data_IF_666910806807
#
_entry.id   IF_666910806807
#
_cell.length_a   1.000
_cell.length_b   1.000
_cell.length_c   1.000
_cell.angle_alpha   90.00
_cell.angle_beta   90.00
_cell.angle_gamma   90.00
#
_symmetry.space_group_name_H-M   'P 1'
#
loop_
_entity.id
_entity.type
_entity.pdbx_description
1 polymer ?
#
# COMPACT_ATOMS: atom_id res chain seq x y z
N UNK A 1 -47.30 6.10 7.75
CA UNK A 1 -46.89 5.13 7.52
C UNK A 1 -46.15 4.49 6.39
N UNK A 2 -46.75 5.37 5.40
CA UNK A 2 -45.58 5.20 3.81
C UNK A 2 -44.84 5.97 3.88
N UNK A 3 -43.78 6.68 4.84
CA UNK A 3 -42.84 7.63 4.78
C UNK A 3 -41.39 6.92 5.39
N UNK A 4 -41.88 5.86 6.14
CA UNK A 4 -40.96 4.85 6.80
C UNK A 4 -39.61 4.41 5.63
N UNK A 5 -40.49 3.67 5.18
CA UNK A 5 -40.12 3.00 3.96
C UNK A 5 -38.87 3.85 2.75
N UNK A 6 -39.28 4.41 2.73
CA UNK A 6 -38.44 5.52 1.99
C UNK A 6 -36.84 5.91 2.58
N UNK A 7 -36.94 6.26 4.06
CA UNK A 7 -35.52 6.17 4.70
C UNK A 7 -34.93 5.19 4.28
N UNK A 8 -35.63 3.65 4.44
CA UNK A 8 -34.60 2.60 4.61
C UNK A 8 -34.11 2.51 3.08
N UNK A 9 -34.63 2.66 1.97
CA UNK A 9 -33.61 2.80 0.63
C UNK A 9 -32.50 3.80 0.54
N UNK A 10 -32.51 4.77 1.28
CA UNK A 10 -31.49 5.51 1.25
C UNK A 10 -30.45 5.19 2.22
N UNK A 11 -30.44 4.60 3.10
CA UNK A 11 -29.89 4.36 3.87
C UNK A 11 -28.72 3.16 3.61
N UNK A 12 -29.28 2.01 2.50
CA UNK A 12 -28.73 0.62 1.90
C UNK A 12 -27.95 1.50 0.31
N UNK A 13 -28.39 2.75 0.18
CA UNK A 13 -27.89 2.82 -1.08
C UNK A 13 -26.27 3.80 -0.75
N UNK A 14 -26.17 4.67 0.38
CA UNK A 14 -25.36 4.85 1.33
C UNK A 14 -24.31 4.11 1.49
N UNK A 15 -24.33 2.91 2.03
CA UNK A 15 -23.57 1.84 2.80
C UNK A 15 -22.59 1.63 1.32
N UNK A 16 -23.12 1.13 0.75
CA UNK A 16 -22.44 0.45 -0.83
C UNK A 16 -20.90 1.20 -1.05
N UNK A 17 -20.94 2.79 -0.73
CA UNK A 17 -19.94 3.63 -1.62
C UNK A 17 -18.81 3.03 -0.45
N UNK A 18 -18.41 2.59 0.63
CA UNK A 18 -17.26 2.38 1.22
C UNK A 18 -16.44 1.39 0.68
N UNK A 19 -16.70 0.52 -0.21
CA UNK A 19 -15.69 -0.72 -0.95
C UNK A 19 -15.30 -0.09 -2.19
N UNK A 20 -14.59 0.95 -2.47
CA UNK A 20 -14.44 1.72 -3.50
C UNK A 20 -13.01 1.69 -3.68
N UNK A 21 -11.95 1.98 -2.60
CA UNK A 21 -10.81 2.21 -1.79
C UNK A 21 -9.45 1.25 -1.74
N UNK A 22 -8.93 1.34 -2.63
CA UNK A 22 -7.45 0.36 -2.56
C UNK A 22 -6.72 0.59 -1.24
N UNK A 23 -6.72 -0.41 -0.23
CA UNK A 23 -6.40 -0.73 0.88
C UNK A 23 -4.77 -1.51 0.83
N UNK A 24 -4.46 -1.26 1.94
CA UNK A 24 -3.35 -2.15 2.03
C UNK A 24 -4.09 -4.01 2.77
N UNK A 25 -3.68 -4.77 1.52
CA UNK A 25 -3.96 -5.93 2.45
C UNK A 25 -2.51 -7.09 2.87
N UNK A 26 -2.07 -7.02 2.57
CA UNK A 26 -0.68 -7.50 3.10
C UNK A 26 0.69 -6.78 2.49
N UNK A 27 2.07 -6.74 3.04
CA UNK A 27 2.93 -6.56 2.74
C UNK A 27 4.30 -7.24 3.38
N UNK A 28 5.65 -7.23 2.78
CA UNK A 28 6.68 -8.03 2.87
C UNK A 28 7.70 -6.83 2.37
N UNK A 29 8.53 -6.82 3.70
CA UNK A 29 8.75 -7.05 4.75
C UNK A 29 7.07 -6.28 5.25
N UNK A 30 6.43 -7.21 6.46
CA UNK A 30 5.55 -7.25 6.93
C UNK A 30 5.31 -5.34 7.45
N UNK A 31 3.94 -4.95 8.12
CA UNK A 31 3.89 -3.83 8.68
C UNK A 31 4.40 -4.19 10.13
N UNK A 32 5.17 -3.48 10.62
CA UNK A 32 5.79 -3.13 11.45
C UNK A 32 7.05 -4.55 12.01
N UNK A 33 7.28 -5.36 11.09
CA UNK A 33 7.98 -6.15 11.42
C UNK A 33 9.50 -5.89 11.54
N UNK A 34 9.97 -7.10 12.04
CA UNK A 34 11.44 -6.77 12.33
C UNK A 34 12.09 -8.10 11.23
N UNK A 35 13.47 -7.90 10.87
CA UNK A 35 13.98 -8.99 9.67
C UNK A 35 15.49 -8.91 10.31
N UNK A 36 16.03 -10.05 9.94
CA UNK A 36 17.59 -10.58 10.51
C UNK A 36 18.18 -10.28 9.54
N UNK A 37 17.82 -10.06 7.78
CA UNK A 37 18.62 -9.58 6.77
C UNK A 37 17.61 -8.49 5.89
N UNK A 38 18.78 -8.02 5.40
CA UNK A 38 18.02 -7.18 4.38
C UNK A 38 17.50 -8.07 3.32
N UNK A 39 16.05 -6.94 2.85
CA UNK A 39 15.32 -7.65 1.99
C UNK A 39 15.65 -7.22 0.45
N UNK A 40 15.59 -8.17 -0.82
CA UNK A 40 15.70 -7.27 -2.19
C UNK A 40 14.94 -6.58 -2.44
N UNK A 41 13.69 -6.26 -2.08
CA UNK A 41 12.44 -5.60 -2.81
C UNK A 41 11.27 -5.33 -1.62
N UNK A 42 10.66 -4.48 -1.83
CA UNK A 42 9.41 -4.31 -0.80
C UNK A 42 8.44 -4.21 -1.42
N UNK A 43 7.79 -5.47 -1.67
CA UNK A 43 6.51 -5.62 -2.19
C UNK A 43 4.81 -5.39 -0.93
N UNK A 44 4.09 -4.85 -1.92
CA UNK A 44 3.08 -4.25 -1.38
C UNK A 44 1.45 -5.00 -2.15
N UNK A 45 0.80 -5.82 -1.19
CA UNK A 45 -0.43 -6.53 -2.19
C UNK A 45 -1.71 -5.12 -1.76
N UNK A 46 -2.29 -4.45 -2.51
CA UNK A 46 -3.83 -3.85 -2.10
C UNK A 46 -4.74 -4.58 -2.14
N UNK A 47 -6.17 -4.28 -1.95
CA UNK A 47 -7.37 -4.72 -2.22
C UNK A 47 -8.00 -4.52 -3.98
N UNK A 48 -7.26 -3.57 -4.52
CA UNK A 48 -7.95 -3.52 -5.79
C UNK A 48 -6.48 -3.41 -6.77
N UNK A 49 -7.29 -3.43 -7.89
CA UNK A 49 -5.70 -3.12 -9.41
C UNK A 49 -5.18 -1.90 -9.36
N UNK A 50 -4.66 -1.53 -9.46
CA UNK A 50 -3.50 -0.54 -9.14
C UNK A 50 -2.88 0.35 -10.29
N UNK A 51 -3.04 1.14 -10.67
CA UNK A 51 -2.22 1.76 -11.94
C UNK A 51 -0.94 2.57 -11.61
N UNK A 52 0.20 1.97 -11.75
CA UNK A 52 1.37 2.37 -11.40
C UNK A 52 1.89 3.40 -11.75
N UNK A 53 1.57 3.78 -13.13
CA UNK A 53 1.99 4.99 -13.71
C UNK A 53 1.74 6.18 -12.67
N UNK A 54 1.07 6.54 -11.75
CA UNK A 54 0.72 7.30 -10.96
C UNK A 54 0.58 7.24 -9.76
N UNK A 55 1.28 6.05 -9.57
CA UNK A 55 1.29 5.35 -7.84
C UNK A 55 3.03 5.27 -7.14
N UNK A 56 3.03 5.72 -6.14
CA UNK A 56 4.29 5.36 -5.59
C UNK A 56 4.48 4.49 -4.32
N UNK A 57 5.48 4.03 -4.03
CA UNK A 57 6.09 3.22 -2.69
C UNK A 57 7.52 3.80 -2.58
N UNK A 58 7.53 4.49 -1.35
CA UNK A 58 9.08 5.17 -1.35
C UNK A 58 9.26 4.53 -0.10
N UNK A 59 10.56 4.45 0.55
CA UNK A 59 11.13 3.63 1.92
C UNK A 59 12.47 4.63 1.66
N UNK A 60 12.80 4.81 2.93
CA UNK A 60 13.56 5.69 3.86
C UNK A 60 14.04 5.42 4.91
N UNK A 61 15.07 5.66 5.23
CA UNK A 61 16.42 5.06 6.37
C UNK A 61 15.45 5.93 7.42
N UNK A 62 16.17 6.07 8.93
CA UNK A 62 15.99 6.70 10.08
C UNK A 62 16.83 8.44 9.69
N UNK A 63 17.65 8.59 8.40
CA UNK A 63 17.77 9.64 8.78
C UNK A 63 16.80 10.14 7.84
N UNK A 64 16.22 9.76 7.61
CA UNK A 64 15.25 10.60 6.26
C UNK A 64 15.31 10.48 4.72
N UNK A 65 16.61 9.62 4.37
CA UNK A 65 17.02 9.37 3.00
C UNK A 65 16.31 8.34 2.05
N UNK A 66 15.69 8.77 1.01
CA UNK A 66 14.92 7.39 0.44
C UNK A 66 15.98 6.31 -0.25
N UNK A 67 16.31 5.25 0.14
CA UNK A 67 16.95 4.13 -0.38
C UNK A 67 16.40 3.70 -1.31
N UNK A 68 14.98 3.37 -1.87
CA UNK A 68 14.51 2.92 -2.78
C UNK A 68 14.96 3.05 -4.29
N UNK A 69 14.89 1.89 -4.97
CA UNK A 69 15.09 2.21 -6.38
C UNK A 69 14.95 2.94 -7.53
N UNK A 70 13.66 3.18 -7.13
CA UNK A 70 12.74 4.17 -7.67
C UNK A 70 11.97 3.32 -9.27
N UNK A 71 11.88 2.33 -8.93
CA UNK A 71 11.80 1.64 -10.02
C UNK A 71 10.58 0.18 -9.69
N UNK A 72 9.53 1.41 -8.90
CA UNK A 72 8.01 1.17 -9.10
C UNK A 72 7.10 0.34 -10.31
N UNK A 73 7.05 -1.44 -10.02
CA UNK A 73 6.35 -2.07 -11.13
C UNK A 73 5.19 -3.10 -10.21
N UNK A 74 3.92 -3.39 -11.31
CA UNK A 74 2.99 -4.02 -11.14
C UNK A 74 3.90 -5.73 -11.06
N UNK A 75 3.11 -6.37 -10.73
CA UNK A 75 3.51 -8.32 -10.20
C UNK A 75 2.90 -8.50 -11.54
N UNK A 76 3.45 -9.13 -12.27
CA UNK A 76 3.20 -9.86 -13.60
C UNK A 76 1.90 -10.51 -13.56
N UNK A 77 1.83 -11.52 -12.58
CA UNK A 77 0.19 -11.80 -12.43
C UNK A 77 -0.71 -11.69 -11.86
N UNK A 78 -0.68 -10.43 -10.65
CA UNK A 78 -1.38 -10.53 -9.77
C UNK A 78 -1.77 -8.25 -9.86
N UNK A 79 -2.33 -7.55 -10.65
CA UNK A 79 -2.27 -6.08 -10.68
C UNK A 79 -2.47 -5.51 -9.45
N UNK A 80 -3.05 -5.82 -7.97
CA UNK A 80 -2.43 -5.34 -7.06
C UNK A 80 -1.47 -5.86 -6.16
N UNK A 81 -0.37 -6.05 -6.66
CA UNK A 81 0.39 -6.47 -6.22
C UNK A 81 1.79 -5.52 -6.59
N UNK A 82 2.00 -4.51 -6.30
CA UNK A 82 3.05 -3.76 -6.29
C UNK A 82 4.78 -3.89 -5.84
N UNK A 83 5.90 -3.89 -7.00
CA UNK A 83 7.36 -4.59 -6.03
C UNK A 83 8.03 -2.74 -6.53
N UNK A 84 8.91 -2.61 -5.55
CA UNK A 84 9.90 -1.56 -5.84
C UNK A 84 11.13 -2.60 -4.88
N UNK A 85 12.27 -1.94 -6.09
CA UNK A 85 13.39 -2.62 -5.46
C UNK A 85 14.22 -2.23 -4.50
N UNK A 86 15.22 -2.88 -3.45
CA UNK A 86 16.05 -2.51 -2.46
C UNK A 86 17.85 -2.54 -2.66
N UNK A 87 18.10 -1.58 -2.87
CA UNK A 87 19.72 -1.84 -2.40
C UNK A 87 20.02 -3.06 -1.18
N UNK A 88 21.23 -3.50 -1.00
CA UNK A 88 21.32 -3.87 0.52
C UNK A 88 21.28 -2.81 1.36
N UNK A 89 20.56 -3.00 2.62
CA UNK A 89 20.23 -2.28 3.50
C UNK A 89 20.94 -2.24 5.04
N UNK A 90 21.74 -1.28 5.53
CA UNK A 90 22.11 -1.24 6.72
C UNK A 90 20.76 -1.81 7.89
N UNK A 91 21.61 -2.39 9.24
CA UNK A 91 20.65 -2.56 10.57
C UNK A 91 19.86 -1.33 10.55
N UNK A 92 18.68 -0.79 11.08
CA UNK A 92 18.01 0.04 11.26
C UNK A 92 16.23 -0.06 11.10
N UNK A 93 16.15 1.49 11.44
CA UNK A 93 14.64 1.21 11.08
C UNK A 93 14.46 2.15 10.09
N UNK A 94 13.08 1.79 9.16
CA UNK A 94 13.10 2.03 7.55
C UNK A 94 11.50 2.52 7.56
N UNK A 95 11.32 3.40 6.79
CA UNK A 95 9.88 3.86 6.78
C UNK A 95 9.45 3.62 5.39
N UNK A 96 8.05 3.04 4.89
CA UNK A 96 8.02 2.88 3.89
C UNK A 96 6.92 3.90 3.65
N UNK A 97 6.40 4.71 2.73
CA UNK A 97 5.31 5.91 2.35
C UNK A 97 4.92 5.11 1.03
N UNK A 98 3.48 5.07 0.99
CA UNK A 98 2.91 4.58 -0.36
C UNK A 98 1.30 5.63 -0.40
N UNK A 99 1.21 5.94 -1.85
CA UNK A 99 0.16 6.59 -2.06
C UNK A 99 -0.01 5.73 -3.86
N UNK A 100 -1.25 5.52 -3.73
CA UNK A 100 -1.43 4.52 -5.06
C UNK A 100 -2.72 4.95 -5.32
N UNK A 101 -3.11 4.89 -6.58
CA UNK A 101 -4.20 5.02 -7.70
C UNK A 101 -4.69 3.77 -8.09
N UNK A 102 -5.81 3.25 -7.57
CA UNK A 102 -6.71 2.37 -8.48
C UNK A 102 -7.10 2.89 -9.72
N UNK A 103 -7.80 1.55 -10.21
CA UNK A 103 -8.04 1.15 -11.43
C UNK A 103 -9.43 2.21 -11.40
N UNK A 104 -9.83 2.21 -10.88
CA UNK A 104 -11.45 3.22 -10.71
C UNK A 104 -11.37 4.84 -10.26
N UNK A 105 -9.63 5.19 -10.56
CA UNK A 105 -9.42 6.60 -10.07
C UNK A 105 -9.05 6.98 -8.53
N UNK A 106 -9.89 5.96 -7.52
CA UNK A 106 -9.52 6.28 -6.25
C UNK A 106 -8.25 6.35 -5.96
N UNK A 107 -7.89 7.71 -5.09
CA UNK A 107 -6.30 7.87 -4.12
C UNK A 107 -6.50 7.37 -2.98
N UNK A 108 -5.84 6.75 -2.14
CA UNK A 108 -4.89 6.15 -1.20
C UNK A 108 -3.28 6.20 -0.86
N UNK A 109 -3.59 6.69 0.53
CA UNK A 109 -2.46 6.68 0.99
C UNK A 109 -2.00 6.16 2.54
N UNK A 110 -0.79 5.61 2.85
CA UNK A 110 -0.31 5.05 3.91
C UNK A 110 1.22 5.15 4.25
N UNK A 111 1.31 4.64 5.24
CA UNK A 111 2.84 3.97 5.89
C UNK A 111 3.05 2.94 6.96
N UNK A 112 3.94 2.79 7.40
CA UNK A 112 4.08 1.70 8.07
C UNK A 112 6.21 1.61 7.87
N UNK A 113 6.55 1.15 9.32
CA UNK A 113 7.69 0.96 9.05
C UNK A 113 8.21 -0.77 9.50
N UNK A 114 9.45 -1.11 9.19
CA UNK A 114 9.97 -2.03 9.42
C UNK A 114 11.76 -1.91 10.29
N UNK A 115 12.17 -2.65 10.71
CA UNK A 115 13.44 -2.75 11.17
C UNK A 115 14.31 -4.37 10.23
N UNK A 116 15.00 -3.66 10.32
CA UNK A 116 16.54 -4.94 10.33
C UNK A 116 17.62 -5.05 10.92
N UNK A 117 17.35 -6.50 11.98
CA UNK A 117 18.46 -6.46 13.09
C UNK A 117 19.86 -7.25 12.24
N UNK A 118 21.07 -7.41 13.16
CA UNK A 118 21.93 -8.45 13.19
C UNK A 118 22.38 -8.97 14.15
#
# INVERSE_FOLDING_TARGET
MKRIVIFFLILVAASTRLKAHAFLKDADPGVGSTMQRSQSEVRIRFTENIEPTVSSIQVFDASGKEVDKRDLHLDRSDHALLHVSLPPLEAGSYKVIWRVVSVDAHVTNGRFNFRIVR
#
